data_IF_091980741948
#
_entry.id   IF_091980741948
#
_cell.length_a   1.000
_cell.length_b   1.000
_cell.length_c   1.000
_cell.angle_alpha   90.00
_cell.angle_beta   90.00
_cell.angle_gamma   90.00
#
_symmetry.space_group_name_H-M   'P 1'
#
loop_
_entity.id
_entity.type
_entity.pdbx_description
1 polymer ?
#
# COMPACT_ATOMS: atom_id res chain seq x y z
N UNK A 1 23.01 -1.36 -11.56
CA UNK A 1 21.99 -0.16 -11.55
C UNK A 1 21.82 0.19 -10.33
N UNK A 2 21.60 1.03 -9.62
CA UNK A 2 21.22 1.40 -7.95
C UNK A 2 19.95 2.40 -8.37
N UNK A 3 19.45 1.75 -7.29
CA UNK A 3 17.97 2.75 -7.22
C UNK A 3 18.16 3.50 -5.55
N UNK A 4 17.63 4.47 -5.31
CA UNK A 4 17.13 4.43 -4.29
C UNK A 4 15.80 5.20 -4.50
N UNK A 5 15.27 4.57 -3.21
CA UNK A 5 13.87 5.01 -2.73
C UNK A 5 13.26 5.76 -2.14
N UNK A 6 12.71 6.81 -2.77
CA UNK A 6 12.16 8.32 -1.03
C UNK A 6 10.92 7.76 -1.17
N UNK A 7 10.70 7.67 0.41
CA UNK A 7 9.22 7.72 0.82
C UNK A 7 9.32 7.35 2.41
N UNK A 8 7.98 7.32 2.88
CA UNK A 8 7.79 6.30 4.38
C UNK A 8 7.54 5.36 4.68
N UNK A 9 8.04 4.24 5.24
CA UNK A 9 8.17 2.65 5.12
C UNK A 9 6.70 2.32 5.71
N UNK A 10 5.76 3.41 6.07
CA UNK A 10 4.66 2.85 6.56
C UNK A 10 3.53 3.06 5.59
N UNK A 11 4.01 4.15 4.33
CA UNK A 11 3.32 4.76 3.37
C UNK A 11 2.83 3.03 1.88
N UNK A 12 1.40 3.22 2.37
CA UNK A 12 1.44 2.06 1.29
C UNK A 12 1.86 2.04 -0.56
N UNK A 13 1.74 3.12 -0.57
CA UNK A 13 2.41 3.34 -1.84
C UNK A 13 3.83 3.25 -2.05
N UNK A 14 4.44 3.87 -1.13
CA UNK A 14 6.39 2.87 -1.07
C UNK A 14 6.18 1.52 -0.55
N UNK A 15 5.02 0.53 -0.11
CA UNK A 15 5.31 -0.27 0.27
C UNK A 15 5.40 -0.99 -1.31
N UNK A 16 3.99 -1.17 -2.20
CA UNK A 16 4.29 -1.33 -3.62
C UNK A 16 4.97 -1.49 -4.32
N UNK A 17 5.99 -0.26 -4.37
CA UNK A 17 6.96 -0.15 -4.84
C UNK A 17 8.38 -1.03 -3.56
N UNK A 18 8.59 -1.42 -2.57
CA UNK A 18 9.33 -2.20 -2.19
C UNK A 18 8.93 -3.63 -2.13
N UNK A 19 7.73 -3.91 -2.10
CA UNK A 19 7.57 -5.29 -2.45
C UNK A 19 7.96 -6.10 -4.24
N UNK A 20 8.06 -4.89 -4.86
CA UNK A 20 8.51 -5.11 -6.16
C UNK A 20 10.09 -5.41 -6.24
N UNK A 21 10.63 -4.40 -6.04
CA UNK A 21 12.06 -4.66 -4.99
C UNK A 21 12.47 -5.96 -4.75
N UNK A 22 12.11 -6.16 -3.49
CA UNK A 22 12.10 -7.21 -2.79
C UNK A 22 11.86 -8.38 -3.49
N UNK A 23 10.88 -8.48 -4.28
CA UNK A 23 10.25 -9.50 -4.89
C UNK A 23 11.46 -9.99 -6.10
N UNK A 24 11.99 -9.00 -6.71
CA UNK A 24 12.85 -9.27 -7.82
C UNK A 24 14.98 -9.17 -6.99
N UNK A 25 14.85 -9.60 -5.56
CA UNK A 25 16.02 -9.49 -5.04
C UNK A 25 17.21 -7.87 -5.77
N UNK A 26 16.50 -6.93 -5.94
CA UNK A 26 16.73 -5.92 -6.74
C UNK A 26 17.16 -5.02 -5.05
N UNK A 27 18.53 -4.33 -5.23
CA UNK A 27 19.05 -3.60 -4.17
C UNK A 27 18.68 -2.48 -4.10
N UNK A 28 18.25 -1.68 -3.27
CA UNK A 28 17.82 -0.20 -3.13
C UNK A 28 18.28 0.19 -1.73
N UNK A 29 18.48 1.70 -2.02
CA UNK A 29 18.50 2.91 -0.64
C UNK A 29 17.45 3.49 -0.37
N UNK A 30 16.62 3.28 0.92
CA UNK A 30 15.75 3.51 1.11
C UNK A 30 16.13 5.10 1.86
N UNK A 31 15.60 6.18 0.92
CA UNK A 31 15.61 7.57 1.36
C UNK A 31 14.57 7.84 2.67
N UNK A 32 14.66 8.32 3.84
CA UNK A 32 12.96 8.45 4.15
C UNK A 32 12.84 9.93 3.87
N UNK A 33 11.11 9.59 3.57
CA UNK A 33 10.78 11.41 3.24
C UNK A 33 9.26 10.90 4.00
N UNK A 34 9.44 11.77 5.03
CA UNK A 34 7.68 11.83 5.61
C UNK A 34 6.78 12.71 5.01
N UNK A 35 5.36 12.81 5.09
CA UNK A 35 4.67 13.27 4.65
C UNK A 35 3.83 14.59 5.11
N UNK A 36 4.51 16.09 4.90
CA UNK A 36 4.05 17.11 5.85
C UNK A 36 5.68 17.53 6.65
N UNK A 37 6.58 16.78 6.20
CA UNK A 37 7.67 17.24 6.38
C UNK A 37 9.20 17.35 5.49
N UNK A 38 8.51 17.83 3.90
CA UNK A 38 9.23 17.34 2.95
C UNK A 38 10.07 18.44 2.51
N UNK A 39 11.44 18.43 2.43
CA UNK A 39 12.63 19.45 1.77
C UNK A 39 11.93 20.04 0.98
N UNK A 40 11.94 21.02 0.56
CA UNK A 40 11.82 22.53 -0.46
C UNK A 40 11.99 21.96 -1.80
N UNK A 41 13.05 21.59 -1.45
CA UNK A 41 13.66 21.27 -3.36
C UNK A 41 13.09 19.99 -3.43
N UNK A 42 12.59 19.21 -2.87
CA UNK A 42 11.83 17.57 -3.22
C UNK A 42 10.47 17.83 -4.14
N UNK A 43 10.41 18.96 -4.42
CA UNK A 43 9.61 19.71 -5.67
C UNK A 43 10.40 19.43 -7.17
N UNK A 44 11.28 19.40 -7.00
CA UNK A 44 12.46 19.38 -8.18
C UNK A 44 12.14 17.74 -9.00
N UNK A 45 11.91 16.92 -7.87
CA UNK A 45 11.67 15.67 -8.03
C UNK A 45 10.50 15.00 -8.24
N UNK A 46 9.25 15.80 -7.19
CA UNK A 46 8.06 15.04 -7.23
C UNK A 46 7.54 16.86 -6.98
N UNK A 47 7.07 17.09 -8.19
CA UNK A 47 6.16 18.64 -8.54
C UNK A 47 5.10 18.44 -7.54
N UNK A 48 4.19 17.80 -7.03
CA UNK A 48 2.92 17.72 -6.33
C UNK A 48 3.35 16.69 -4.85
N UNK A 49 4.78 16.94 -4.43
CA UNK A 49 5.50 16.41 -3.35
C UNK A 49 5.10 15.31 -2.27
N UNK A 50 4.57 14.63 -3.07
CA UNK A 50 4.35 13.06 -3.14
C UNK A 50 5.41 12.14 -3.10
N UNK A 51 4.81 11.14 -2.39
CA UNK A 51 5.89 9.94 -2.07
C UNK A 51 5.02 8.61 -2.71
N UNK A 52 5.94 7.39 -3.63
CA UNK A 52 7.23 7.24 -3.38
C UNK A 52 7.87 8.63 -5.03
N UNK A 53 8.79 8.12 -5.00
CA UNK A 53 9.76 8.63 -5.87
C UNK A 53 10.86 7.57 -5.90
N UNK A 54 11.14 6.85 -7.37
CA UNK A 54 12.00 6.21 -7.54
C UNK A 54 13.36 7.24 -8.32
N UNK A 55 15.08 6.84 -7.96
CA UNK A 55 15.69 7.30 -8.35
C UNK A 55 16.49 6.49 -9.37
N UNK A 56 16.75 6.46 -10.30
CA UNK A 56 17.91 5.76 -10.91
C UNK A 56 18.76 6.40 -11.59
N UNK A 57 20.22 6.81 -11.27
CA UNK A 57 21.32 7.43 -11.57
C UNK A 57 20.68 9.09 -11.62
N UNK A 58 20.74 9.57 -12.63
CA UNK A 58 19.67 10.87 -12.86
C UNK A 58 18.56 11.33 -13.11
N UNK A 59 18.10 10.20 -13.52
CA UNK A 59 16.10 10.10 -13.59
C UNK A 59 15.82 10.00 -12.37
N UNK A 60 14.51 10.33 -12.26
CA UNK A 60 13.48 10.33 -11.20
C UNK A 60 12.31 10.25 -11.66
N UNK A 61 11.15 9.23 -11.13
CA UNK A 61 10.05 8.43 -11.69
C UNK A 61 8.97 8.68 -10.23
N UNK A 62 7.83 10.06 -10.31
CA UNK A 62 7.38 9.83 -9.24
C UNK A 62 5.41 8.64 -9.65
N UNK A 63 5.07 8.56 -8.45
CA UNK A 63 3.82 7.76 -8.58
C UNK A 63 4.12 6.20 -8.83
N UNK A 64 3.52 5.54 -7.60
CA UNK A 64 3.70 4.03 -7.24
C UNK A 64 3.72 3.41 -8.15
N UNK A 65 2.22 3.42 -9.11
CA UNK A 65 1.67 2.67 -10.08
C UNK A 65 2.69 2.65 -11.65
N UNK A 66 2.79 3.72 -11.77
CA UNK A 66 4.00 3.91 -13.00
C UNK A 66 5.50 3.45 -12.11
N UNK A 67 5.63 3.46 -10.88
CA UNK A 67 7.29 3.22 -10.59
C UNK A 67 7.36 1.35 -10.80
N UNK A 68 6.06 1.24 -10.45
CA UNK A 68 6.06 -0.50 -10.72
C UNK A 68 6.00 -1.08 -11.82
N UNK A 69 5.45 -0.43 -12.88
CA UNK A 69 5.18 -0.56 -14.23
C UNK A 69 7.11 -0.53 -14.64
N UNK A 70 7.37 0.39 -14.43
CA UNK A 70 8.42 1.02 -14.88
C UNK A 70 9.53 -0.27 -14.34
N UNK A 71 9.19 -0.73 -13.50
CA UNK A 71 10.82 -1.60 -12.49
C UNK A 71 9.97 -3.24 -13.21
N UNK A 72 8.96 -3.39 -13.36
CA UNK A 72 8.42 -4.74 -14.20
C UNK A 72 9.09 -4.78 -15.96
N UNK A 73 9.13 -3.34 -16.21
CA UNK A 73 10.00 -3.35 -17.88
C UNK A 73 11.23 -3.02 -18.08
N UNK A 74 11.72 -2.51 -16.79
CA UNK A 74 13.09 -2.44 -16.99
C UNK A 74 13.80 -3.19 -16.67
N UNK A 75 13.62 -3.98 -15.43
CA UNK A 75 14.17 -5.05 -14.66
C UNK A 75 13.89 -6.50 -15.66
N UNK A 76 12.95 -6.79 -16.33
CA UNK A 76 12.73 -8.03 -16.95
C UNK A 76 12.20 -9.33 -16.23
N UNK A 77 12.52 -9.16 -14.92
CA UNK A 77 12.50 -9.89 -13.94
C UNK A 77 11.25 -11.43 -13.75
N UNK A 78 11.16 -12.50 -14.35
CA UNK A 78 10.34 -13.02 -14.29
C UNK A 78 8.61 -13.18 -13.78
N UNK A 79 9.70 -12.85 -11.88
CA UNK A 79 8.60 -12.89 -10.82
C UNK A 79 7.79 -11.28 -10.66
N UNK A 80 8.25 -10.25 -11.82
CA UNK A 80 7.87 -9.22 -11.55
C UNK A 80 6.78 -9.26 -13.00
N UNK A 81 7.28 -9.44 -13.89
CA UNK A 81 6.38 -9.85 -15.36
C UNK A 81 4.98 -10.58 -14.86
N UNK A 82 5.39 -11.60 -14.42
CA UNK A 82 3.76 -12.57 -14.08
C UNK A 82 3.12 -12.06 -12.85
N UNK A 83 3.51 -10.58 -12.57
CA UNK A 83 2.21 -9.66 -11.53
C UNK A 83 1.21 -9.15 -12.65
N UNK A 84 1.70 -9.01 -14.26
CA UNK A 84 1.17 -8.37 -15.22
C UNK A 84 0.11 -9.48 -16.31
N UNK A 85 -1.33 -9.67 -15.58
CA UNK A 85 -2.07 -10.70 -16.56
C UNK A 85 -1.38 -10.35 -18.21
N UNK A 86 -2.08 -11.96 -19.46
CA UNK A 86 -1.40 -12.20 -20.38
C UNK A 86 -2.51 -11.52 -21.35
N UNK A 87 -3.72 -11.33 -20.82
CA UNK A 87 -4.67 -10.70 -22.40
C UNK A 87 -5.16 -9.23 -22.08
N UNK A 88 -5.62 -8.73 -22.55
CA UNK A 88 -5.74 -7.11 -22.58
C UNK A 88 -6.72 -6.74 -21.80
N UNK A 89 -7.68 -7.55 -21.52
CA UNK A 89 -9.22 -7.09 -20.57
C UNK A 89 -8.75 -7.78 -18.95
N UNK A 90 -8.08 -8.73 -18.93
CA UNK A 90 -7.23 -9.18 -17.72
C UNK A 90 -6.33 -7.80 -17.03
N UNK A 91 -6.06 -7.39 -17.53
CA UNK A 91 -4.51 -6.61 -17.76
C UNK A 91 -5.70 -4.65 -17.80
N UNK A 92 -6.81 -4.62 -18.05
CA UNK A 92 -7.87 -3.48 -18.18
C UNK A 92 -8.20 -3.76 -16.54
N UNK A 93 -8.60 -4.99 -15.99
CA UNK A 93 -9.42 -5.05 -15.04
C UNK A 93 -8.22 -5.38 -13.76
N UNK A 94 -6.64 -5.39 -13.41
CA UNK A 94 -5.94 -5.31 -12.93
C UNK A 94 -5.66 -3.71 -13.07
N UNK A 95 -5.45 -2.89 -13.76
CA UNK A 95 -5.42 -1.38 -13.43
C UNK A 95 -6.64 -1.03 -12.87
N UNK A 96 -7.83 -0.96 -13.29
CA UNK A 96 -8.82 -0.68 -12.70
C UNK A 96 -8.50 -1.36 -10.97
N UNK A 97 -8.56 -2.25 -10.90
CA UNK A 97 -8.35 -2.46 -9.25
C UNK A 97 -7.50 -1.96 -8.38
N UNK A 98 -6.02 -1.57 -8.89
CA UNK A 98 -5.05 -0.77 -8.40
C UNK A 98 -5.62 0.62 -8.62
N UNK A 99 -5.87 0.95 -9.41
CA UNK A 99 -6.87 2.16 -9.26
C UNK A 99 -7.86 2.47 -8.15
N UNK A 100 -8.83 1.66 -8.32
CA UNK A 100 -9.56 1.89 -6.95
C UNK A 100 -8.78 1.24 -5.43
N UNK A 101 -7.95 0.69 -5.84
CA UNK A 101 -7.12 0.86 -4.05
C UNK A 101 -6.38 2.30 -3.61
N UNK A 102 -6.30 3.04 -4.82
CA UNK A 102 -5.65 4.05 -5.05
C UNK A 102 -6.08 4.91 -4.05
N UNK A 103 -7.74 5.20 -5.32
CA UNK A 103 -8.01 6.48 -5.10
C UNK A 103 -9.54 6.46 -4.06
N UNK A 104 -10.16 4.76 -4.12
CA UNK A 104 -11.26 4.54 -3.09
C UNK A 104 -10.70 3.87 -1.89
N UNK A 105 -9.78 3.45 -1.53
CA UNK A 105 -9.71 2.67 -0.63
C UNK A 105 -8.89 3.62 0.49
N UNK A 106 -7.45 4.13 -0.54
CA UNK A 106 -6.71 4.84 0.53
C UNK A 106 -7.55 6.21 0.91
N UNK A 107 -7.92 7.19 0.19
CA UNK A 107 -9.03 8.17 1.06
C UNK A 107 -9.45 7.61 2.52
N UNK A 108 -10.09 6.62 2.68
CA UNK A 108 -10.74 5.66 3.31
C UNK A 108 -10.05 4.86 4.60
N UNK A 109 -8.77 4.17 4.17
CA UNK A 109 -8.67 3.32 5.31
C UNK A 109 -6.80 4.36 5.43
N UNK A 110 -6.51 4.35 4.37
CA UNK A 110 -5.12 5.05 5.11
C UNK A 110 -5.47 6.72 5.48
N UNK A 111 -5.86 7.73 4.38
CA UNK A 111 -5.88 9.06 4.75
C UNK A 111 -7.09 9.18 6.23
N UNK A 112 -7.86 8.80 6.20
CA UNK A 112 -8.78 8.30 7.35
C UNK A 112 -8.46 7.87 8.63
N UNK A 113 -8.72 6.93 8.44
CA UNK A 113 -8.37 5.73 9.41
C UNK A 113 -7.26 5.49 10.04
N UNK A 114 -6.59 5.31 9.11
CA UNK A 114 -4.70 5.41 9.79
C UNK A 114 -4.06 6.36 10.00
N UNK A 115 -4.51 7.18 9.45
CA UNK A 115 -3.89 8.50 9.50
C UNK A 115 -4.46 9.37 10.87
N UNK A 116 -5.85 9.21 11.33
CA UNK A 116 -6.08 10.14 12.46
C UNK A 116 -5.70 9.06 14.05
N UNK A 117 -5.54 7.69 13.59
CA UNK A 117 -5.33 6.69 14.65
C UNK A 117 -4.09 6.73 15.05
N UNK A 118 -2.79 6.57 13.82
CA UNK A 118 -1.72 6.51 13.84
C UNK A 118 -0.88 7.94 14.04
N UNK A 119 -1.27 8.61 12.58
CA UNK A 119 0.20 9.43 11.92
C UNK A 119 -0.32 10.79 12.53
N UNK A 120 -1.78 11.08 13.41
CA UNK A 120 -1.81 12.42 14.21
C UNK A 120 -1.28 12.48 15.57
N UNK A 121 -1.60 11.49 16.20
CA UNK A 121 -1.27 11.05 17.26
C UNK A 121 0.57 11.50 17.61
N UNK A 122 0.78 10.66 16.73
CA UNK A 122 2.54 10.53 16.87
C UNK A 122 2.92 12.19 16.61
N UNK A 123 2.53 13.15 15.39
CA UNK A 123 2.20 14.25 15.46
C UNK A 123 1.89 15.38 16.74
N UNK A 124 1.55 14.75 17.87
CA UNK A 124 1.14 15.27 18.62
C UNK A 124 -0.35 16.46 18.19
N UNK A 125 -1.03 15.62 17.55
CA UNK A 125 -2.45 15.99 16.63
C UNK A 125 -3.13 15.24 17.77
N UNK A 126 -4.76 15.33 17.74
CA UNK A 126 -6.12 14.57 18.15
C UNK A 126 -6.34 13.87 17.01
N UNK A 127 -6.63 12.93 17.31
CA UNK A 127 -7.68 11.70 15.97
C UNK A 127 -9.20 12.72 16.62
N UNK A 128 -9.47 12.81 15.05
CA UNK A 128 -11.35 12.68 15.05
C UNK A 128 -11.87 11.78 15.18
N UNK A 129 -12.41 11.41 16.00
CA UNK A 129 -12.98 10.26 16.00
C UNK A 129 -14.00 9.96 15.16
N UNK A 130 -14.98 10.97 15.35
CA UNK A 130 -16.23 10.97 14.74
C UNK A 130 -16.12 11.10 13.04
N UNK A 131 -15.13 11.10 12.41
CA UNK A 131 -14.61 11.16 10.59
C UNK A 131 -14.08 9.92 10.85
N UNK A 132 -13.53 8.86 11.60
CA UNK A 132 -13.17 7.60 11.91
C UNK A 132 -14.50 6.65 11.56
N UNK A 133 -15.21 6.97 12.82
CA UNK A 133 -16.71 6.10 13.18
C UNK A 133 -17.35 6.16 11.60
N UNK A 134 -17.62 7.33 11.23
CA UNK A 134 -18.25 7.44 10.02
C UNK A 134 -17.91 6.98 8.90
N UNK A 135 -16.19 6.76 8.59
CA UNK A 135 -15.95 5.70 7.60
C UNK A 135 -16.23 4.79 8.09
N UNK A 136 -15.87 3.58 9.08
CA UNK A 136 -16.22 2.71 9.26
C UNK A 136 -17.24 2.13 9.16
N UNK A 137 -18.47 2.70 9.70
CA UNK A 137 -20.05 2.53 9.49
C UNK A 137 -20.50 2.83 7.97
N UNK A 138 -20.26 3.91 7.20
CA UNK A 138 -20.44 4.24 6.28
C UNK A 138 -20.07 4.26 4.72
N UNK A 139 -18.49 4.66 4.89
CA UNK A 139 -17.98 4.84 3.51
C UNK A 139 -17.41 3.91 3.31
N UNK A 140 -16.60 2.66 4.63
CA UNK A 140 -15.99 1.73 4.32
C UNK A 140 -16.82 0.40 3.66
N UNK A 141 -17.67 0.02 4.49
CA UNK A 141 -18.45 -0.66 3.78
C UNK A 141 -19.22 -1.69 2.65
N UNK A 142 -19.41 -0.46 1.94
CA UNK A 142 -19.87 -0.69 0.24
C UNK A 142 -18.41 -0.81 -0.34
N UNK A 143 -17.43 -0.56 0.37
CA UNK A 143 -15.89 -0.36 -0.38
C UNK A 143 -15.48 -2.39 -0.42
N UNK A 144 -15.60 -2.67 1.05
CA UNK A 144 -15.26 -4.04 0.96
C UNK A 144 -16.31 -4.79 0.53
N UNK A 145 -17.73 -4.57 0.57
CA UNK A 145 -18.91 -5.54 -0.33
C UNK A 145 -18.42 -5.49 -1.84
N UNK A 146 -17.92 -4.34 -2.53
CA UNK A 146 -17.63 -4.44 -3.83
C UNK A 146 -16.17 -5.12 -4.44
N UNK A 147 -14.97 -5.09 -3.21
CA UNK A 147 -14.06 -6.37 -3.67
C UNK A 147 -14.45 -7.52 -3.16
N UNK A 148 -15.01 -7.73 -2.24
CA UNK A 148 -15.98 -9.30 -1.81
C UNK A 148 -16.47 -9.60 -3.16
N UNK A 149 -17.05 -8.96 -4.11
CA UNK A 149 -18.03 -9.30 -5.16
C UNK A 149 -16.57 -9.44 -6.14
N UNK A 150 -15.47 -8.74 -6.43
CA UNK A 150 -14.84 -8.48 -7.55
C UNK A 150 -13.62 -10.06 -6.93
N UNK A 151 -13.73 -10.48 -5.91
CA UNK A 151 -12.65 -11.70 -5.87
C UNK A 151 -13.72 -12.61 -5.93
N UNK A 152 -14.76 -12.61 -5.59
CA UNK A 152 -15.80 -14.04 -5.60
C UNK A 152 -14.94 -15.02 -4.96
N UNK A 153 -14.97 -16.10 -5.51
CA UNK A 153 -14.65 -17.73 -4.76
C UNK A 153 -12.76 -17.46 -5.39
N UNK A 154 -12.38 -16.50 -6.37
CA UNK A 154 -11.06 -16.58 -6.63
C UNK A 154 -9.99 -16.35 -5.61
N UNK A 155 -9.05 -16.95 -5.56
CA UNK A 155 -7.56 -16.75 -4.93
C UNK A 155 -7.07 -15.42 -4.86
N UNK A 156 -7.07 -15.23 -6.29
CA UNK A 156 -6.75 -13.67 -6.66
C UNK A 156 -7.81 -12.83 -7.76
N UNK A 157 -7.83 -11.38 -7.23
CA UNK A 157 -8.39 -10.26 -8.15
C UNK A 157 -9.13 -10.54 -9.43
N UNK A 158 -7.47 -10.67 -9.92
CA UNK A 158 -7.51 -10.87 -11.37
C UNK A 158 -6.68 -12.31 -11.87
N UNK A 159 -7.40 -13.23 -12.42
CA UNK A 159 -6.75 -14.53 -13.27
C UNK A 159 -6.40 -15.30 -12.18
N UNK A 160 -5.20 -15.91 -12.01
CA UNK A 160 -5.21 -17.50 -11.30
C UNK A 160 -4.00 -16.93 -10.30
N UNK A 161 -3.01 -15.61 -10.53
CA UNK A 161 -1.70 -15.42 -10.28
C UNK A 161 -2.05 -14.14 -9.44
N UNK A 162 -1.12 -14.12 -8.69
CA UNK A 162 -0.78 -12.91 -7.78
C UNK A 162 -0.71 -11.79 -8.89
N UNK A 163 -1.14 -10.37 -9.12
CA UNK A 163 -1.48 -8.99 -10.08
C UNK A 163 -1.28 -7.58 -9.34
N UNK A 164 -0.27 -6.96 -9.79
CA UNK A 164 -0.41 -5.72 -9.08
C UNK A 164 -1.85 -4.90 -8.38
N UNK A 165 -2.71 -5.38 -9.07
CA UNK A 165 -3.95 -5.33 -8.35
C UNK A 165 -4.09 -5.70 -6.67
N UNK A 166 -3.59 -6.74 -6.48
CA UNK A 166 -3.68 -7.92 -5.29
C UNK A 166 -2.53 -6.88 -4.34
N UNK A 167 -1.35 -5.89 -4.92
CA UNK A 167 -0.31 -5.69 -3.99
C UNK A 167 -0.86 -4.55 -3.64
N UNK A 168 -1.54 -3.40 -4.70
CA UNK A 168 -1.62 -2.10 -4.25
C UNK A 168 -3.38 -2.39 -3.12
N UNK A 169 -4.33 -3.18 -3.50
CA UNK A 169 -5.28 -3.37 -2.51
C UNK A 169 -5.04 -4.07 -1.13
N UNK A 170 -3.89 -4.96 -0.73
CA UNK A 170 -3.07 -5.47 0.30
C UNK A 170 -2.59 -4.57 0.93
N UNK A 171 -2.16 -3.91 -0.01
CA UNK A 171 -0.87 -2.34 0.92
C UNK A 171 -1.82 -1.34 1.63
N UNK A 172 -2.95 -1.43 1.06
CA UNK A 172 -4.41 -0.58 1.68
C UNK A 172 -4.55 -1.38 2.64
N UNK A 173 -5.32 -2.57 2.60
CA UNK A 173 -5.30 -3.30 3.92
C UNK A 173 -4.69 -3.39 5.10
N UNK A 174 -3.17 -3.23 4.77
CA UNK A 174 -1.92 -3.03 5.88
C UNK A 174 -1.90 -1.98 6.81
N UNK A 175 -2.26 -0.60 6.16
CA UNK A 175 -2.83 0.01 6.96
C UNK A 175 -3.74 -0.18 8.11
N UNK A 176 -5.37 -0.50 7.50
CA UNK A 176 -6.24 -0.51 7.98
C UNK A 176 -6.26 -1.40 9.22
N UNK A 177 -5.06 -2.71 8.76
CA UNK A 177 -4.88 -3.49 10.52
C UNK A 177 -3.80 -2.98 11.24
N UNK A 178 -3.09 -1.75 11.04
CA UNK A 178 -1.77 -0.93 11.31
C UNK A 178 -2.79 -0.16 12.57
N UNK A 179 -4.18 0.09 11.90
CA UNK A 179 -4.65 1.24 12.81
C UNK A 179 -5.74 0.64 13.61
N UNK A 180 -5.73 -1.13 14.05
CA UNK A 180 -6.52 -1.74 14.75
C UNK A 180 -7.55 -2.27 14.11
N UNK A 181 -7.79 -2.17 12.86
CA UNK A 181 -9.15 -2.60 12.21
C UNK A 181 -8.82 -3.61 11.62
N UNK A 182 -10.08 -4.59 11.17
CA UNK A 182 -9.63 -6.11 11.05
C UNK A 182 -11.06 -6.37 9.73
N UNK A 183 -11.17 -7.03 9.06
CA UNK A 183 -11.94 -7.32 8.49
C UNK A 183 -12.64 -8.07 8.53
N UNK A 184 -14.14 -8.16 9.16
CA UNK A 184 -14.93 -8.46 9.62
C UNK A 184 -15.39 -10.23 9.18
N UNK A 185 -15.06 -11.39 9.32
CA UNK A 185 -14.71 -12.47 8.83
C UNK A 185 -16.46 -13.04 8.86
N UNK A 186 -17.56 -12.36 9.21
CA UNK A 186 -18.65 -12.71 9.17
C UNK A 186 -19.11 -11.87 8.18
N UNK A 187 -18.77 -10.89 8.18
CA UNK A 187 -19.50 -9.94 7.10
C UNK A 187 -18.99 -10.13 5.20
N UNK A 188 -18.13 -10.49 5.56
CA UNK A 188 -16.63 -10.64 4.45
C UNK A 188 -15.95 -11.87 4.46
N UNK A 189 -16.76 -12.57 4.26
CA UNK A 189 -15.81 -14.41 4.82
C UNK A 189 -14.01 -14.23 3.39
N UNK A 190 -14.31 -14.04 2.61
CA UNK A 190 -13.89 -14.46 1.57
C UNK A 190 -12.47 -13.75 1.33
N UNK A 191 -13.20 -11.63 1.79
CA UNK A 191 -11.95 -11.02 1.69
C UNK A 191 -11.01 -11.05 2.84
N UNK A 192 -11.62 -11.39 4.13
CA UNK A 192 -11.28 -11.93 5.29
C UNK A 192 -10.24 -12.99 5.47
N UNK A 193 -10.46 -14.05 4.48
CA UNK A 193 -10.15 -15.28 3.84
C UNK A 193 -8.75 -14.70 3.31
N UNK A 194 -9.16 -14.28 2.31
CA UNK A 194 -8.26 -13.67 1.17
C UNK A 194 -6.77 -12.75 1.93
N UNK A 195 -7.19 -11.93 2.70
CA UNK A 195 -6.39 -11.27 3.46
C UNK A 195 -5.27 -11.37 4.42
N UNK A 196 -5.78 -12.60 4.89
CA UNK A 196 -4.96 -13.42 6.38
C UNK A 196 -3.85 -14.86 4.98
N UNK A 197 -4.55 -14.80 3.99
CA UNK A 197 -3.57 -15.75 2.69
C UNK A 197 -2.81 -15.00 2.18
N UNK A 198 -3.08 -13.47 1.80
CA UNK A 198 -1.98 -12.69 1.62
C UNK A 198 -0.78 -12.10 2.74
N UNK A 199 -1.30 -12.13 3.96
CA UNK A 199 -0.29 -12.15 4.90
C UNK A 199 0.78 -13.09 5.24
N UNK A 200 0.20 -14.54 4.73
CA UNK A 200 0.60 -15.70 5.66
C UNK A 200 2.10 -15.59 4.17
N UNK A 201 2.31 -14.92 3.37
CA UNK A 201 3.09 -15.03 2.21
C UNK A 201 4.73 -14.41 2.79
N UNK A 202 6.11 -14.82 2.77
CA UNK A 202 6.47 -14.61 3.12
C UNK A 202 7.47 -13.01 3.12
N UNK A 203 6.99 -12.63 2.13
CA UNK A 203 6.95 -11.12 1.28
C UNK A 203 6.48 -10.09 1.99
N UNK A 204 5.55 -10.17 2.36
CA UNK A 204 3.93 -9.39 2.95
C UNK A 204 4.38 -9.41 4.44
N UNK A 205 4.73 -10.81 4.95
CA UNK A 205 5.42 -11.10 6.46
C UNK A 205 6.35 -9.77 7.07
N UNK A 206 7.77 -10.16 5.76
CA UNK A 206 9.18 -9.45 5.71
C UNK A 206 8.15 -7.91 5.87
N UNK A 207 7.72 -7.17 5.00
CA UNK A 207 7.49 -5.67 5.45
C UNK A 207 6.49 -5.30 6.45
N UNK A 208 5.28 -6.17 6.77
CA UNK A 208 4.41 -5.82 8.11
C UNK A 208 5.28 -5.97 9.44
N UNK A 209 6.43 -6.90 9.40
CA UNK A 209 7.35 -6.60 10.43
C UNK A 209 8.13 -5.43 10.96
N UNK A 210 8.85 -5.35 9.51
CA UNK A 210 9.68 -4.05 9.55
C UNK A 210 8.91 -3.04 9.89
N UNK A 211 7.11 -3.03 9.88
CA UNK A 211 6.37 -1.80 10.11
C UNK A 211 6.17 -1.78 11.28
N UNK A 212 6.13 -2.73 11.67
CA UNK A 212 5.56 -2.39 12.80
C UNK A 212 6.65 -2.24 14.18
N UNK A 213 8.08 -2.68 13.70
CA UNK A 213 8.80 -2.34 14.41
C UNK A 213 9.14 -0.67 14.20
N UNK A 214 9.14 0.22 13.10
CA UNK A 214 8.49 1.30 13.09
C UNK A 214 7.57 2.01 14.41
N UNK A 215 6.53 1.58 13.74
CA UNK A 215 5.07 2.09 14.49
C UNK A 215 5.63 1.66 16.68
N UNK A 216 6.20 0.36 16.76
CA UNK A 216 6.90 0.78 18.13
C UNK A 216 7.94 1.87 18.75
N UNK A 217 8.56 2.18 17.43
CA UNK A 217 9.23 3.10 17.89
C UNK A 217 8.75 4.90 17.49
N UNK A 218 7.60 4.32 17.24
CA UNK A 218 7.06 6.08 16.80
C UNK A 218 6.23 6.29 17.87
N UNK A 219 5.24 5.14 18.28
CA UNK A 219 4.39 5.35 19.23
C UNK A 219 4.74 6.12 20.54
N UNK A 220 3.53 7.27 21.12
CA UNK A 220 4.07 7.98 22.69
C UNK A 220 3.76 7.14 23.13
N UNK A 221 4.92 6.87 24.82
CA UNK A 221 4.66 5.60 25.46
C UNK A 221 3.52 5.74 26.20
N UNK A 222 2.68 6.66 26.35
CA UNK A 222 1.44 7.11 27.54
C UNK A 222 -0.09 6.52 26.20
N UNK A 223 0.52 5.81 24.95
CA UNK A 223 -0.82 4.98 24.04
C UNK A 223 -0.28 3.65 24.40
N UNK A 224 0.58 2.74 25.11
CA UNK A 224 0.61 1.54 25.52
C UNK A 224 -0.59 1.11 26.54
N UNK A 225 -1.34 0.38 25.83
CA UNK A 225 -2.04 -0.05 27.09
C UNK A 225 -1.59 -0.68 27.85
#
# INVERSE_FOLDING_TARGET
MAFTLYGAPLSPFVRKVMYLLNLSNTKYKLKVVVPGSVPDDFVNISPFKRIPVLQQDDWFQADSSIICHYLIESLGHEALTSLIPSTAKLRAQMRWLEKFADYELAPRLTFTVFRHRIILPVSGKTADEELIGRALDHDIPPLLDYLTSQLGTQDYFVGHCCSLADIAITSQMINFMHAGETIDHKKWPTLAAYFKRMLSQSMWHTLVEREKMTLDKIRPTHLVP
#
